data_IF_055803523829
#
_entry.id   IF_055803523829
#
_cell.length_a   1.000
_cell.length_b   1.000
_cell.length_c   1.000
_cell.angle_alpha   90.00
_cell.angle_beta   90.00
_cell.angle_gamma   90.00
#
_symmetry.space_group_name_H-M   'P 1'
#
loop_
_entity.id
_entity.type
_entity.pdbx_description
1 polymer ?
#
# COMPACT_ATOMS: atom_id res chain seq x y z
N UNK A 1 -8.61 -13.78 11.49
CA UNK A 1 -7.95 -14.05 10.31
C UNK A 1 -6.45 -13.40 9.85
N UNK A 2 -6.88 -12.28 9.91
CA UNK A 2 -5.83 -10.82 9.39
C UNK A 2 -5.26 -10.51 10.56
N UNK A 3 -5.54 -10.88 12.11
CA UNK A 3 -4.40 -10.73 13.08
C UNK A 3 -3.06 -10.98 13.16
N UNK A 4 -1.93 -10.66 13.67
CA UNK A 4 -0.91 -11.18 13.11
C UNK A 4 -0.46 -11.38 12.53
N UNK A 5 -0.85 -11.57 10.91
CA UNK A 5 -0.52 -11.73 9.46
C UNK A 5 0.72 -10.57 9.70
N UNK A 6 1.94 -10.94 9.05
CA UNK A 6 3.06 -10.46 8.82
C UNK A 6 3.34 -10.02 7.50
N UNK A 7 2.48 -10.29 6.65
CA UNK A 7 2.41 -10.02 5.31
C UNK A 7 1.50 -8.75 4.60
N UNK A 8 1.00 -8.23 3.75
CA UNK A 8 0.97 -6.93 3.51
C UNK A 8 0.93 -6.18 2.23
N UNK A 9 -0.09 -5.62 1.61
CA UNK A 9 -0.04 -4.94 0.64
C UNK A 9 -0.10 -3.48 1.17
N UNK A 10 0.81 -2.30 0.35
CA UNK A 10 0.68 -0.92 0.37
C UNK A 10 1.06 -0.19 -0.77
N UNK A 11 0.15 1.10 -0.69
CA UNK A 11 0.31 1.76 -1.73
C UNK A 11 0.97 3.26 -1.57
N UNK A 12 1.60 3.79 -2.26
CA UNK A 12 2.25 5.23 -2.30
C UNK A 12 1.80 5.74 -4.01
N UNK A 13 1.22 7.06 -3.77
CA UNK A 13 1.35 7.85 -4.91
C UNK A 13 2.19 8.70 -5.16
N UNK A 14 3.07 8.35 -6.23
CA UNK A 14 4.25 8.99 -6.59
C UNK A 14 3.95 10.42 -7.45
N UNK A 15 3.77 11.13 -6.98
CA UNK A 15 3.36 12.77 -7.39
C UNK A 15 4.32 13.18 -8.60
N UNK A 16 3.36 13.18 -9.58
CA UNK A 16 3.99 13.78 -10.93
C UNK A 16 5.27 12.89 -11.54
N UNK A 17 4.84 12.14 -11.47
CA UNK A 17 5.44 10.91 -12.06
C UNK A 17 6.26 10.78 -13.32
N UNK A 18 5.14 11.59 -14.09
CA UNK A 18 5.94 11.85 -15.49
C UNK A 18 6.64 12.82 -16.26
N UNK A 19 7.02 13.79 -14.94
CA UNK A 19 8.07 14.65 -14.97
C UNK A 19 9.08 14.23 -14.48
N UNK A 20 8.90 12.87 -13.82
CA UNK A 20 10.36 12.40 -12.94
C UNK A 20 10.73 11.66 -13.83
N UNK A 21 11.85 11.82 -14.67
CA UNK A 21 12.74 11.19 -15.21
C UNK A 21 13.59 10.08 -14.17
N UNK A 22 13.82 9.07 -14.80
CA UNK A 22 14.98 7.82 -14.10
C UNK A 22 16.35 8.00 -14.15
N UNK A 23 16.27 9.00 -15.81
CA UNK A 23 17.51 9.64 -16.64
C UNK A 23 17.32 11.02 -16.64
N UNK A 24 17.91 11.68 -16.43
CA UNK A 24 18.04 12.88 -16.59
C UNK A 24 19.28 13.13 -17.31
N UNK A 25 19.54 13.43 -18.74
CA UNK A 25 20.47 14.09 -19.13
C UNK A 25 22.28 13.02 -18.93
N UNK A 26 21.42 11.59 -18.78
CA UNK A 26 22.39 10.66 -18.74
C UNK A 26 22.68 9.78 -17.48
N UNK A 27 22.30 10.76 -16.12
CA UNK A 27 22.50 10.48 -14.59
C UNK A 27 21.06 9.88 -14.27
N UNK A 28 21.11 8.92 -13.58
CA UNK A 28 20.09 8.52 -12.88
C UNK A 28 19.56 9.58 -11.66
N UNK A 29 18.30 9.59 -11.49
CA UNK A 29 17.89 10.26 -10.38
C UNK A 29 16.76 9.44 -9.57
N UNK A 30 17.36 9.96 -8.37
CA UNK A 30 16.22 9.07 -7.12
C UNK A 30 14.89 9.65 -7.64
N UNK A 31 14.32 8.43 -7.96
CA UNK A 31 12.46 9.26 -8.29
C UNK A 31 12.16 8.73 -6.37
N UNK A 32 12.02 7.76 -6.01
CA UNK A 32 11.61 7.47 -4.54
C UNK A 32 12.69 7.97 -3.37
N UNK A 33 12.51 8.31 -2.46
CA UNK A 33 13.35 8.79 -1.33
C UNK A 33 14.18 7.50 -0.58
N UNK A 34 13.86 6.02 -0.90
CA UNK A 34 14.63 4.90 -0.70
C UNK A 34 15.33 4.26 -1.76
N UNK A 35 15.63 5.00 -3.00
CA UNK A 35 16.15 3.98 -4.32
C UNK A 35 17.60 3.51 -4.15
N UNK A 36 18.26 4.20 -3.75
CA UNK A 36 19.75 3.94 -3.20
C UNK A 36 20.36 3.46 -2.23
N UNK A 37 19.69 2.87 -1.55
CA UNK A 37 19.67 2.35 0.40
C UNK A 37 19.41 3.23 1.04
N UNK A 38 18.64 3.55 2.07
CA UNK A 38 18.55 4.32 3.26
C UNK A 38 20.16 4.12 4.01
N UNK A 39 20.82 5.44 4.28
CA UNK A 39 21.38 5.30 5.52
C UNK A 39 21.00 4.70 6.75
N UNK A 40 22.14 3.92 6.91
CA UNK A 40 21.70 2.93 7.87
C UNK A 40 20.93 3.49 9.19
N UNK A 41 19.40 3.13 8.77
CA UNK A 41 19.03 3.97 9.50
C UNK A 41 18.51 2.46 10.95
N UNK A 42 18.88 3.07 12.05
CA UNK A 42 18.55 1.92 13.20
C UNK A 42 17.13 1.76 13.32
N UNK A 43 16.17 0.76 12.21
CA UNK A 43 15.03 0.63 12.46
C UNK A 43 14.42 0.06 14.11
N UNK A 44 13.44 1.58 14.56
CA UNK A 44 13.25 0.70 16.00
C UNK A 44 11.98 -0.34 15.36
N UNK A 45 11.67 -1.13 16.73
CA UNK A 45 10.05 -1.75 16.66
C UNK A 45 9.11 -1.17 16.17
N UNK A 46 9.06 0.55 16.86
CA UNK A 46 7.72 1.23 16.34
C UNK A 46 8.40 2.12 14.89
N UNK A 47 8.95 1.61 14.47
CA UNK A 47 9.52 2.07 12.57
C UNK A 47 8.42 2.03 11.83
N UNK A 48 7.77 3.13 11.38
CA UNK A 48 6.82 3.25 10.39
C UNK A 48 6.65 2.14 9.16
N UNK A 49 7.80 2.05 8.65
CA UNK A 49 7.89 0.98 7.36
C UNK A 49 8.01 -0.59 7.71
N UNK A 50 8.08 -1.13 9.17
CA UNK A 50 8.04 -2.53 9.75
C UNK A 50 7.23 -2.80 9.90
N UNK A 51 5.87 -2.33 10.54
CA UNK A 51 4.80 -2.39 10.53
C UNK A 51 3.54 -2.46 9.41
N UNK A 52 2.57 -2.87 9.52
CA UNK A 52 1.11 -2.66 8.75
C UNK A 52 0.48 -1.51 8.96
N UNK A 53 -0.03 -0.94 8.59
CA UNK A 53 -0.33 0.56 9.31
C UNK A 53 -1.91 0.88 9.01
N UNK A 54 -3.09 2.13 9.54
CA UNK A 54 -3.84 2.21 9.16
C UNK A 54 -4.04 2.37 7.86
N UNK A 55 -3.34 2.55 7.02
CA UNK A 55 -2.72 3.24 5.18
C UNK A 55 -2.10 1.90 3.92
N UNK A 56 -2.32 0.89 4.76
CA UNK A 56 -1.97 -0.83 4.52
C UNK A 56 -3.47 -0.45 3.46
N UNK A 57 -2.93 -1.59 2.27
CA UNK A 57 -4.22 -1.64 0.88
C UNK A 57 -4.54 -2.98 1.68
N UNK A 58 -3.92 -3.73 2.21
CA UNK A 58 -4.76 -5.02 2.89
C UNK A 58 -3.32 -6.22 3.36
N UNK A 59 -3.79 -6.79 4.40
CA UNK A 59 -3.17 -8.00 4.89
C UNK A 59 -3.58 -9.04 4.46
N UNK A 60 -2.47 -10.17 4.21
CA UNK A 60 -3.01 -11.55 3.98
C UNK A 60 -3.31 -12.35 5.17
N UNK A 61 -4.15 -13.50 4.87
CA UNK A 61 -4.76 -14.11 6.47
C UNK A 61 -2.76 -14.97 6.81
N UNK A 62 -3.35 -14.84 7.87
CA UNK A 62 -1.91 -15.21 8.92
C UNK A 62 -1.56 -16.95 8.76
N UNK A 63 -1.96 -17.33 8.02
CA UNK A 63 -2.24 -18.89 7.96
C UNK A 63 -3.15 -19.75 7.41
N UNK A 64 -3.18 -18.75 6.14
CA UNK A 64 -3.89 -19.51 4.66
C UNK A 64 -2.55 -19.59 3.64
N UNK A 65 -2.66 -21.39 3.28
CA UNK A 65 -1.41 -21.77 2.42
C UNK A 65 -2.29 -21.65 1.28
N UNK A 66 -3.61 -21.13 1.24
CA UNK A 66 -4.42 -21.41 -0.40
C UNK A 66 -3.88 -19.88 -1.39
N UNK A 67 -4.19 -19.80 -2.24
CA UNK A 67 -3.69 -18.51 -3.30
C UNK A 67 -5.29 -17.66 -2.83
N UNK A 68 -5.15 -16.79 -2.31
CA UNK A 68 -5.97 -15.73 -2.25
C UNK A 68 -6.16 -14.77 -3.17
N UNK A 69 -7.26 -14.58 -3.47
CA UNK A 69 -7.66 -13.10 -4.58
C UNK A 69 -8.42 -12.64 -3.72
N UNK A 70 -7.92 -11.28 -3.95
CA UNK A 70 -8.14 -9.87 -3.28
C UNK A 70 -8.42 -8.74 -4.32
N UNK A 71 -10.04 -8.39 -4.25
CA UNK A 71 -10.23 -7.21 -5.04
C UNK A 71 -10.33 -6.05 -4.06
N UNK A 72 -9.57 -5.11 -4.53
CA UNK A 72 -10.18 -3.90 -3.26
C UNK A 72 -10.64 -2.61 -4.41
N UNK A 73 -11.80 -2.40 -3.96
CA UNK A 73 -11.85 -1.11 -4.56
C UNK A 73 -12.30 0.16 -4.54
N UNK A 74 -11.09 1.16 -4.68
CA UNK A 74 -11.52 2.46 -3.79
C UNK A 74 -12.18 3.50 -4.84
N UNK A 75 -13.46 4.26 -4.31
CA UNK A 75 -14.05 4.87 -4.90
C UNK A 75 -14.18 6.41 -4.40
N UNK A 76 -14.22 7.71 -5.13
CA UNK A 76 -14.47 9.10 -5.17
C UNK A 76 -15.26 8.66 -3.80
N UNK A 77 -16.15 8.78 -3.88
CA UNK A 77 -17.64 8.68 -2.73
C UNK A 77 -17.49 7.82 -1.59
N UNK A 78 -16.22 6.79 -1.21
CA UNK A 78 -16.01 6.61 -0.26
C UNK A 78 -15.82 7.29 0.75
N UNK A 79 -16.78 7.05 1.91
CA UNK A 79 -16.82 8.15 3.01
C UNK A 79 -16.78 7.81 4.10
N UNK A 80 -16.42 6.35 4.46
CA UNK A 80 -16.17 5.56 5.96
C UNK A 80 -15.22 6.23 7.09
N UNK A 81 -15.41 6.61 8.14
CA UNK A 81 -14.30 7.24 8.72
C UNK A 81 -13.57 6.29 9.45
N UNK A 82 -12.04 6.39 9.20
CA UNK A 82 -11.39 5.52 9.89
C UNK A 82 -11.52 4.95 10.90
N UNK A 83 -11.95 6.01 11.92
CA UNK A 83 -12.13 5.73 13.42
C UNK A 83 -13.50 5.20 13.83
N UNK A 84 -14.27 5.22 12.99
CA UNK A 84 -15.57 4.15 12.87
C UNK A 84 -15.93 3.08 13.11
N UNK A 85 -16.64 2.29 14.05
CA UNK A 85 -16.85 0.56 14.35
C UNK A 85 -17.32 -0.02 12.77
N UNK A 86 -17.15 0.20 11.72
CA UNK A 86 -17.40 -0.32 10.70
C UNK A 86 -16.08 -0.89 10.08
N UNK A 87 -15.27 0.60 10.22
CA UNK A 87 -13.68 0.51 9.83
C UNK A 87 -12.98 -0.31 10.36
N UNK A 88 -13.48 -0.49 11.59
CA UNK A 88 -12.30 -1.07 12.62
C UNK A 88 -13.28 -3.07 12.23
N UNK A 89 -14.42 -2.90 11.75
CA UNK A 89 -14.84 -4.44 11.58
C UNK A 89 -14.34 -4.83 10.30
N UNK A 90 -14.10 -3.71 9.26
CA UNK A 90 -13.57 -3.82 8.20
C UNK A 90 -11.77 -4.48 8.04
N UNK A 91 -11.64 -3.51 9.13
CA UNK A 91 -9.80 -3.53 9.21
C UNK A 91 -9.69 -5.74 9.91
N UNK A 92 -10.64 -5.99 10.76
CA UNK A 92 -10.64 -7.06 11.41
C UNK A 92 -10.86 -8.22 10.86
N UNK A 93 -12.36 -8.20 9.53
CA UNK A 93 -12.41 -9.05 9.08
C UNK A 93 -12.28 -9.17 7.37
N UNK A 94 -12.12 -8.10 7.29
CA UNK A 94 -10.80 -8.39 5.58
C UNK A 94 -9.39 -8.26 5.62
N UNK A 95 -8.96 -7.45 6.72
CA UNK A 95 -7.55 -6.93 6.59
C UNK A 95 -7.16 -5.82 5.78
N UNK A 96 -8.13 -5.05 5.42
CA UNK A 96 -8.26 -3.52 4.74
C UNK A 96 -7.74 -2.64 5.53
N UNK A 97 -6.71 -1.70 5.71
CA UNK A 97 -6.44 -0.66 6.05
C UNK A 97 -7.46 0.58 6.28
N UNK A 98 -7.92 1.23 7.79
CA UNK A 98 -8.85 1.97 7.33
C UNK A 98 -8.91 3.22 7.40
N UNK A 99 -7.69 3.57 6.60
CA UNK A 99 -7.05 5.10 6.06
C UNK A 99 -7.46 4.65 4.34
N UNK A 100 -7.75 3.50 4.29
CA UNK A 100 -8.16 3.55 2.46
C UNK A 100 -9.92 3.68 2.15
N UNK A 101 -10.10 3.91 3.57
CA UNK A 101 -11.98 3.81 3.33
C UNK A 101 -12.48 5.11 3.02
N UNK A 102 -11.78 6.32 3.34
CA UNK A 102 -12.78 7.61 2.82
C UNK A 102 -12.51 7.91 1.90
N UNK A 103 -11.93 7.48 0.46
CA UNK A 103 -12.19 8.16 -1.15
C UNK A 103 -10.78 9.25 -1.08
N UNK A 104 -10.48 9.83 0.29
CA UNK A 104 -9.42 10.84 0.07
C UNK A 104 -8.51 10.59 -0.69
N UNK A 105 -7.72 9.32 -1.21
CA UNK A 105 -6.42 8.60 -1.78
C UNK A 105 -7.04 8.88 -3.33
N UNK A 106 -7.99 8.79 -3.36
CA UNK A 106 -8.90 8.90 -5.18
C UNK A 106 -8.94 10.22 -4.91
N UNK A 107 -9.48 11.17 -4.10
CA UNK A 107 -10.02 12.76 -4.40
C UNK A 107 -8.96 13.16 -4.60
N UNK A 108 -7.63 13.03 -4.28
CA UNK A 108 -6.26 13.56 -4.29
C UNK A 108 -5.53 13.49 -5.71
N UNK A 109 -5.23 12.23 -6.21
CA UNK A 109 -4.97 12.05 -7.33
C UNK A 109 -5.24 12.93 -8.69
N UNK A 110 -4.05 13.14 -9.03
CA UNK A 110 -3.77 14.07 -9.84
C UNK A 110 -3.63 13.27 -10.97
N UNK A 111 -3.66 14.21 -12.49
CA UNK A 111 -3.37 13.54 -13.89
C UNK A 111 -1.82 13.50 -13.37
N UNK A 112 -1.31 12.81 -14.56
CA UNK A 112 0.16 12.68 -14.00
C UNK A 112 1.03 11.73 -12.88
N UNK A 113 -0.12 11.82 -11.71
CA UNK A 113 0.58 11.00 -10.75
C UNK A 113 0.88 9.38 -10.87
N UNK A 114 1.87 8.73 -10.51
CA UNK A 114 1.93 7.51 -10.51
C UNK A 114 1.45 6.56 -9.18
N UNK A 115 0.83 5.25 -9.28
CA UNK A 115 0.42 4.23 -8.06
C UNK A 115 1.74 3.03 -8.26
N UNK A 116 2.24 3.16 -7.13
CA UNK A 116 3.12 2.49 -6.93
C UNK A 116 2.80 1.62 -5.92
N UNK A 117 2.24 -0.28 -6.00
CA UNK A 117 1.82 -1.47 -4.94
C UNK A 117 2.87 -1.98 -4.96
N UNK A 118 3.51 -2.04 -3.27
CA UNK A 118 4.01 -2.59 -2.55
C UNK A 118 3.91 -4.01 -1.74
N UNK A 119 4.70 -4.88 -1.88
CA UNK A 119 4.16 -6.20 -1.73
C UNK A 119 5.62 -6.48 -0.25
N UNK A 120 4.79 -7.27 1.12
CA UNK A 120 5.86 -6.46 2.23
C UNK A 120 5.73 -8.20 2.96
N UNK A 121 6.64 -8.39 3.91
CA UNK A 121 6.86 -9.52 4.33
C UNK A 121 7.64 -9.42 5.74
N UNK A 122 7.27 -9.11 6.61
CA UNK A 122 8.33 -8.90 7.68
C UNK A 122 8.25 -10.31 8.48
N UNK A 123 9.22 -10.54 9.17
CA UNK A 123 9.59 -11.33 10.34
C UNK A 123 10.05 -12.62 9.97
N UNK A 124 11.34 -13.30 10.45
CA UNK A 124 11.87 -14.98 9.52
C UNK A 124 10.33 -15.96 9.43
N UNK A 125 10.48 -16.45 8.08
CA UNK A 125 9.32 -17.66 8.30
C UNK A 125 8.02 -16.67 7.18
N UNK A 126 8.21 -15.70 7.14
CA UNK A 126 7.30 -14.86 6.51
C UNK A 126 7.76 -15.01 4.79
N UNK A 127 6.89 -15.25 3.95
CA UNK A 127 7.54 -14.67 2.37
C UNK A 127 5.90 -14.18 2.23
N UNK A 128 5.91 -13.50 1.17
CA UNK A 128 4.43 -12.57 0.56
C UNK A 128 4.76 -13.07 -1.00
N UNK A 129 4.16 -14.49 -1.34
CA UNK A 129 4.09 -15.08 -3.17
C UNK A 129 3.21 -14.39 -3.51
N UNK A 130 3.42 -13.37 -4.67
CA UNK A 130 2.57 -12.72 -5.96
C UNK A 130 2.55 -13.36 -7.13
N UNK A 131 1.61 -13.93 -7.34
CA UNK A 131 1.70 -14.77 -8.45
C UNK A 131 0.88 -13.32 -9.39
N UNK A 132 0.44 -12.36 -9.28
CA UNK A 132 -0.21 -11.32 -10.23
C UNK A 132 -1.04 -10.42 -9.29
N UNK A 133 -0.58 -9.18 -9.92
CA UNK A 133 -1.04 -7.89 -9.08
C UNK A 133 -1.59 -7.48 -10.59
N UNK A 134 -3.29 -6.63 -10.20
CA UNK A 134 -3.81 -6.14 -11.62
C UNK A 134 -4.50 -4.72 -10.98
N UNK A 135 -3.45 -3.40 -11.25
CA UNK A 135 -4.11 -2.00 -11.19
C UNK A 135 -5.21 -1.71 -12.30
N UNK A 136 -6.07 -1.30 -12.17
CA UNK A 136 -7.21 -0.32 -13.26
C UNK A 136 -7.46 0.69 -12.79
N UNK A 137 -6.71 1.77 -12.84
CA UNK A 137 -7.43 3.24 -12.35
C UNK A 137 -8.47 3.63 -13.73
N UNK A 138 -9.67 4.73 -13.13
CA UNK A 138 -10.45 5.12 -14.28
C UNK A 138 -10.97 6.21 -13.41
N UNK A 139 -11.33 7.19 -14.83
CA UNK A 139 -11.02 8.89 -14.57
C UNK A 139 -12.10 9.61 -15.91
N UNK A 140 -12.96 10.25 -15.33
CA UNK A 140 -13.57 11.12 -16.10
C UNK A 140 -13.67 12.18 -16.27
N UNK A 141 -13.44 12.87 -17.90
CA UNK A 141 -12.60 13.66 -18.01
C UNK A 141 -14.15 14.72 -18.20
#
# INVERSE_FOLDING_TARGET
>A
MYECAWTWFDTEVIREAHAKNMYADGTEQEILDNERGQVRKHYTEADSLLLPRGNKLQVNGAHVSEMQHVRIVWHYQDSIDPESPEAHEIERTQGRGPLTLDGRGVRELEVGDSIALWARARFVGWSNHVYRARMRIFWAV
#
